data_IF_920227567230
#
_entry.id   IF_920227567230
#
_cell.length_a   1.000
_cell.length_b   1.000
_cell.length_c   1.000
_cell.angle_alpha   90.00
_cell.angle_beta   90.00
_cell.angle_gamma   90.00
#
_symmetry.space_group_name_H-M   'P 1'
#
loop_
_entity.id
_entity.type
_entity.pdbx_description
1 polymer ?
#
# COMPACT_ATOMS: atom_id res chain seq x y z
N UNK A 1 12.15 14.85 21.83
CA UNK A 1 11.92 14.16 20.20
C UNK A 1 10.58 14.74 19.51
N UNK A 2 10.59 16.03 19.02
CA UNK A 2 9.29 16.65 18.39
C UNK A 2 9.38 15.95 17.08
N UNK A 3 8.44 15.38 16.66
CA UNK A 3 7.82 14.44 15.27
C UNK A 3 8.45 15.78 14.03
N UNK A 4 9.29 15.37 13.40
CA UNK A 4 9.49 15.63 12.06
C UNK A 4 8.10 15.55 11.51
N UNK A 5 7.33 16.91 11.58
CA UNK A 5 5.86 17.26 10.75
C UNK A 5 6.17 17.23 9.20
N UNK A 6 5.76 16.32 8.79
CA UNK A 6 5.79 16.51 6.92
C UNK A 6 4.89 17.63 7.19
N UNK A 7 4.52 18.31 5.79
CA UNK A 7 4.84 19.13 5.56
C UNK A 7 3.18 18.75 4.59
N UNK A 8 2.82 17.68 4.08
CA UNK A 8 1.85 16.81 3.78
C UNK A 8 0.95 16.87 4.74
N UNK A 9 0.94 17.21 6.09
CA UNK A 9 0.13 16.92 7.35
C UNK A 9 0.02 15.25 7.53
N UNK A 10 0.94 14.21 6.93
CA UNK A 10 1.63 12.41 7.19
C UNK A 10 1.96 12.92 8.51
N UNK A 11 1.06 11.34 9.37
CA UNK A 11 2.34 11.24 10.53
C UNK A 11 3.66 10.21 9.64
N UNK A 12 4.92 10.96 10.11
CA UNK A 12 5.96 10.22 9.83
C UNK A 12 5.91 8.84 10.42
N UNK A 13 6.52 7.97 9.86
CA UNK A 13 6.62 6.26 10.33
C UNK A 13 8.13 5.90 10.14
N UNK A 14 8.43 4.76 10.63
CA UNK A 14 9.56 3.77 10.31
C UNK A 14 8.94 3.01 9.30
N UNK A 15 9.76 2.64 8.13
CA UNK A 15 9.70 1.59 7.21
C UNK A 15 8.97 0.37 7.69
N UNK A 16 9.36 -0.20 8.60
CA UNK A 16 8.44 -1.66 9.21
C UNK A 16 7.11 -1.18 9.87
N UNK A 17 7.23 -0.51 10.49
CA UNK A 17 5.42 0.05 10.98
C UNK A 17 4.59 1.28 9.54
N UNK A 18 5.70 0.95 9.18
CA UNK A 18 4.18 1.22 7.54
C UNK A 18 4.07 0.43 6.95
N UNK A 19 4.85 -0.43 6.92
CA UNK A 19 4.92 -1.43 5.96
C UNK A 19 3.67 -2.67 6.47
N UNK A 20 3.96 -2.60 7.95
CA UNK A 20 2.50 -3.30 8.97
C UNK A 20 1.43 -2.84 8.77
N UNK A 21 1.33 -1.37 8.55
CA UNK A 21 0.28 -0.40 8.78
C UNK A 21 -0.65 -0.78 7.01
N UNK A 22 0.38 -0.62 6.22
CA UNK A 22 -0.12 -0.45 4.83
C UNK A 22 -0.78 -2.63 4.59
N UNK A 23 0.09 -3.38 4.96
CA UNK A 23 -0.62 -4.42 5.05
C UNK A 23 -2.17 -4.55 5.62
N UNK A 24 -2.19 -4.33 7.02
CA UNK A 24 -3.20 -3.97 7.99
C UNK A 24 -4.46 -3.33 7.23
N UNK A 25 -4.23 -2.01 6.70
CA UNK A 25 -5.36 -0.92 5.98
C UNK A 25 -5.39 -2.16 4.52
N UNK A 26 -4.66 -2.19 3.71
CA UNK A 26 -5.20 -3.00 2.78
C UNK A 26 -6.07 -4.33 2.88
N UNK A 27 -6.34 -5.26 3.93
CA UNK A 27 -6.86 -5.69 4.59
C UNK A 27 -7.96 -5.56 5.09
N UNK A 28 -8.49 -4.15 5.61
CA UNK A 28 -9.39 -3.88 5.77
C UNK A 28 -10.18 -2.70 4.58
N UNK A 29 -9.41 -2.38 4.19
CA UNK A 29 -10.21 -1.42 3.07
C UNK A 29 -10.06 -2.23 1.49
N UNK A 30 -11.20 -1.80 0.59
CA UNK A 30 -10.88 -2.56 -0.99
C UNK A 30 -10.17 -1.87 -1.44
N UNK A 31 -8.93 -1.11 -1.24
CA UNK A 31 -8.04 -0.88 -1.74
C UNK A 31 -6.78 -1.15 -1.10
N UNK A 32 -5.57 -1.22 -2.33
CA UNK A 32 -3.99 -1.32 -1.72
C UNK A 32 -3.72 -0.04 -1.40
N UNK A 33 -2.90 -0.38 -0.11
CA UNK A 33 -2.37 0.83 0.32
C UNK A 33 -0.74 0.22 0.41
N UNK A 34 -0.11 1.09 0.33
CA UNK A 34 1.60 0.67 0.93
C UNK A 34 2.38 1.80 1.04
N UNK A 35 3.42 1.24 1.79
CA UNK A 35 4.27 1.92 2.43
C UNK A 35 4.89 2.89 1.38
N UNK A 36 5.46 4.19 1.82
CA UNK A 36 6.33 4.88 0.35
C UNK A 36 7.24 5.98 1.23
N UNK A 37 8.35 6.39 0.64
CA UNK A 37 9.08 7.16 1.34
C UNK A 37 8.88 8.56 0.44
N UNK A 38 8.61 9.43 1.69
CA UNK A 38 8.17 10.92 1.26
C UNK A 38 9.59 11.61 0.90
N UNK A 39 9.56 12.14 0.34
CA UNK A 39 9.95 12.72 -0.81
C UNK A 39 10.38 14.21 0.11
N UNK A 40 9.10 14.47 0.72
CA UNK A 40 9.34 16.04 1.45
C UNK A 40 9.99 16.34 2.67
N UNK A 41 10.13 14.86 3.30
CA UNK A 41 10.07 14.55 4.96
C UNK A 41 10.91 13.61 4.85
N UNK A 42 11.36 13.16 3.89
CA UNK A 42 12.42 12.03 4.00
C UNK A 42 12.10 10.75 5.06
N UNK A 43 10.58 10.66 6.07
CA UNK A 43 10.05 9.68 6.41
C UNK A 43 9.17 8.88 5.69
N UNK A 44 8.82 7.14 6.05
CA UNK A 44 7.96 6.48 5.51
C UNK A 44 6.53 7.09 5.91
N UNK A 45 5.77 6.87 4.96
CA UNK A 45 4.41 7.24 5.23
C UNK A 45 3.68 5.35 4.84
N UNK A 46 2.14 5.94 5.22
CA UNK A 46 1.16 5.05 4.78
C UNK A 46 0.67 5.94 3.67
N UNK A 47 0.09 5.29 2.30
CA UNK A 47 -0.31 5.90 0.83
C UNK A 47 -0.84 5.06 -0.11
N UNK A 48 -1.91 5.55 -0.71
CA UNK A 48 -2.09 4.58 -2.39
C UNK A 48 -0.74 4.56 -3.38
N UNK A 49 0.31 4.32 -3.63
CA UNK A 49 0.74 4.28 -4.72
C UNK A 49 0.27 2.60 -5.40
N UNK A 50 -0.06 1.73 -5.00
CA UNK A 50 -0.21 0.15 -4.99
C UNK A 50 -1.31 0.27 -6.40
N UNK A 51 -0.69 0.00 -7.43
CA UNK A 51 -1.43 -1.01 -8.47
C UNK A 51 -1.71 -2.34 -8.02
N UNK A 52 -2.93 -2.72 -6.80
CA UNK A 52 -3.00 -4.30 -6.75
C UNK A 52 -2.82 -4.80 -8.41
N UNK A 53 -2.42 -6.28 -8.74
CA UNK A 53 -2.06 -7.11 -9.30
C UNK A 53 -3.60 -7.87 -9.74
N UNK A 54 -3.78 -7.26 -10.77
CA UNK A 54 -5.13 -8.23 -10.90
C UNK A 54 -4.88 -9.58 -10.98
N UNK A 55 -5.12 -10.33 -10.83
CA UNK A 55 -4.76 -12.16 -11.15
C UNK A 55 -5.29 -12.09 -12.97
N UNK A 56 -4.17 -12.89 -13.53
CA UNK A 56 -4.26 -12.72 -14.73
C UNK A 56 -5.52 -13.78 -15.51
N UNK A 57 -6.49 -13.29 -16.42
CA UNK A 57 -7.30 -14.78 -16.63
C UNK A 57 -7.04 -15.72 -17.02
N UNK A 58 -6.50 -17.10 -16.73
CA UNK A 58 -6.71 -18.14 -17.19
C UNK A 58 -7.91 -18.82 -17.98
N UNK A 59 -7.41 -18.98 -19.09
CA UNK A 59 -8.37 -20.02 -19.43
C UNK A 59 -8.19 -21.61 -19.46
N UNK A 60 -8.98 -22.32 -18.45
CA UNK A 60 -8.70 -23.41 -18.41
C UNK A 60 -9.09 -24.29 -19.63
N UNK A 61 -9.12 -25.96 -19.53
CA UNK A 61 -9.74 -26.83 -20.39
C UNK A 61 -10.85 -26.88 -21.01
N UNK A 62 -11.47 -26.29 -19.98
CA UNK A 62 -13.01 -26.23 -20.58
C UNK A 62 -13.70 -25.14 -21.07
N UNK A 63 -12.32 -24.32 -21.41
CA UNK A 63 -12.62 -22.77 -22.21
C UNK A 63 -13.47 -22.20 -21.39
N UNK A 64 -13.44 -22.24 -19.53
CA UNK A 64 -14.30 -21.09 -18.93
C UNK A 64 -12.69 -20.36 -18.67
N UNK A 65 -13.70 -19.07 -18.38
CA UNK A 65 -12.32 -17.80 -18.04
C UNK A 65 -12.97 -17.95 -16.39
N UNK A 66 -11.79 -18.29 -15.44
CA UNK A 66 -11.28 -17.65 -14.18
C UNK A 66 -10.64 -16.73 -13.83
N UNK A 67 -10.95 -16.14 -12.41
CA UNK A 67 -9.98 -15.01 -11.87
C UNK A 67 -9.71 -16.14 -10.71
N UNK A 68 -8.56 -15.71 -10.41
CA UNK A 68 -7.59 -16.93 -9.14
C UNK A 68 -7.75 -15.06 -8.12
#
# INVERSE_FOLDING_TARGET
MTPLECSTGKVPLDYQRAQGLARRSSARHDHAMTAYKCTHCGAWHLGQPAKRAKPLPFINRNHQLRYV
#
